data_IF_528969747080
#
_entry.id   IF_528969747080
#
_cell.length_a   1.000
_cell.length_b   1.000
_cell.length_c   1.000
_cell.angle_alpha   90.00
_cell.angle_beta   90.00
_cell.angle_gamma   90.00
#
_symmetry.space_group_name_H-M   'P 1'
#
loop_
_entity.id
_entity.type
_entity.pdbx_description
1 polymer ?
#
# COMPACT_ATOMS: atom_id res chain seq x y z
N UNK A 1 -8.89 -6.09 -18.13
CA UNK A 1 -8.79 -4.91 -17.33
C UNK A 1 -10.06 -4.39 -16.41
N UNK A 2 -10.85 -5.85 -16.07
CA UNK A 2 -11.98 -4.94 -15.52
C UNK A 2 -12.93 -5.94 -14.48
N UNK A 3 -12.02 -6.41 -13.69
CA UNK A 3 -12.43 -7.18 -12.85
C UNK A 3 -11.86 -7.20 -11.22
N UNK A 4 -10.56 -7.02 -11.85
CA UNK A 4 -9.87 -6.28 -10.21
C UNK A 4 -10.88 -5.54 -9.29
N UNK A 5 -10.82 -3.90 -10.23
CA UNK A 5 -12.00 -3.10 -9.92
C UNK A 5 -12.97 -3.20 -9.04
N UNK A 6 -14.07 -4.07 -9.54
CA UNK A 6 -15.14 -4.51 -9.08
C UNK A 6 -15.26 -5.31 -7.49
N UNK A 7 -13.84 -5.94 -7.39
CA UNK A 7 -14.17 -6.74 -6.09
C UNK A 7 -13.68 -5.73 -4.87
N UNK A 8 -12.78 -4.73 -5.35
CA UNK A 8 -12.41 -3.69 -4.26
C UNK A 8 -13.63 -2.95 -3.89
N UNK A 9 -14.66 -2.65 -4.37
CA UNK A 9 -15.81 -2.05 -4.22
C UNK A 9 -16.29 -2.77 -3.13
N UNK A 10 -16.41 -3.90 -3.40
CA UNK A 10 -17.42 -4.66 -1.64
C UNK A 10 -16.81 -5.03 -0.93
N UNK A 11 -15.52 -5.08 -0.30
CA UNK A 11 -14.87 -5.12 0.62
C UNK A 11 -14.71 -3.65 0.78
N UNK A 12 -15.16 -2.60 0.87
CA UNK A 12 -14.95 -1.24 1.57
C UNK A 12 -15.91 -0.48 2.01
N UNK A 13 -16.99 -0.89 0.87
CA UNK A 13 -18.44 -0.55 1.56
C UNK A 13 -18.58 0.65 2.39
N UNK A 14 -18.39 -0.04 3.95
CA UNK A 14 -18.87 0.34 5.61
C UNK A 14 -18.09 1.75 5.30
N UNK A 15 -16.45 1.56 4.56
CA UNK A 15 -15.46 3.24 4.61
C UNK A 15 -16.19 3.57 3.82
N UNK A 16 -16.42 3.70 2.74
CA UNK A 16 -17.47 4.52 1.67
C UNK A 16 -18.49 5.11 2.15
N UNK A 17 -18.81 4.25 2.62
CA UNK A 17 -20.44 5.06 3.58
C UNK A 17 -20.04 5.62 4.57
N UNK A 18 -19.39 6.25 5.54
CA UNK A 18 -18.96 6.58 7.04
C UNK A 18 -17.99 7.66 5.42
N UNK A 19 -17.65 7.76 4.96
CA UNK A 19 -16.66 8.95 4.24
C UNK A 19 -17.64 9.91 3.46
N UNK A 20 -19.00 8.78 2.67
CA UNK A 20 -20.09 9.91 2.54
C UNK A 20 -20.69 10.46 3.35
N UNK A 21 -20.75 9.98 4.49
CA UNK A 21 -21.47 10.71 5.44
C UNK A 21 -20.72 11.61 6.14
N UNK A 22 -19.45 11.87 6.51
CA UNK A 22 -18.86 12.57 7.23
C UNK A 22 -17.71 13.64 6.39
N UNK A 23 -18.10 13.71 5.15
CA UNK A 23 -17.28 14.63 4.11
C UNK A 23 -18.14 15.03 2.99
N UNK A 24 -17.70 16.32 2.16
CA UNK A 24 -18.94 16.19 0.85
C UNK A 24 -18.66 15.14 0.01
N UNK A 25 -17.65 14.39 -0.27
CA UNK A 25 -17.45 13.47 -1.26
C UNK A 25 -19.06 12.68 -1.82
N UNK A 26 -19.31 12.59 -2.91
CA UNK A 26 -20.23 11.92 -3.42
C UNK A 26 -20.12 10.47 -3.44
N UNK A 27 -20.95 8.82 -3.48
CA UNK A 27 -20.53 7.66 -3.34
C UNK A 27 -19.46 7.41 -4.26
N UNK A 28 -19.69 7.73 -6.07
CA UNK A 28 -18.14 7.48 -6.30
C UNK A 28 -16.91 8.24 -6.32
N UNK A 29 -17.05 9.24 -5.78
CA UNK A 29 -15.74 10.22 -5.63
C UNK A 29 -15.39 9.10 -4.14
N UNK A 30 -15.44 9.14 -2.94
CA UNK A 30 -15.54 8.13 -1.88
C UNK A 30 -14.89 7.01 -2.41
N UNK A 31 -15.45 6.03 -2.89
CA UNK A 31 -14.78 4.98 -3.92
C UNK A 31 -14.08 4.93 -4.52
N UNK A 32 -13.25 6.25 -5.71
CA UNK A 32 -12.68 6.43 -6.30
C UNK A 32 -11.39 7.13 -5.11
N UNK A 33 -11.07 8.09 -4.39
CA UNK A 33 -10.30 7.85 -3.46
C UNK A 33 -9.77 6.38 -2.27
N UNK A 34 -10.77 5.65 -1.77
CA UNK A 34 -10.67 4.34 -1.21
C UNK A 34 -9.41 3.11 -2.28
N UNK A 35 -9.70 3.48 -3.56
CA UNK A 35 -9.01 2.69 -4.64
C UNK A 35 -7.84 3.19 -4.63
N UNK A 36 -7.53 4.52 -4.99
CA UNK A 36 -6.08 5.36 -4.82
C UNK A 36 -5.81 5.20 -3.61
N UNK A 37 -6.03 5.65 -2.55
CA UNK A 37 -5.29 5.20 -1.42
C UNK A 37 -4.72 3.50 -1.26
N UNK A 38 -5.39 2.51 -1.39
CA UNK A 38 -5.19 1.28 -1.41
C UNK A 38 -4.24 0.89 -2.40
N UNK A 39 -4.55 1.49 -3.91
CA UNK A 39 -3.52 1.17 -4.79
C UNK A 39 -1.91 1.81 -4.45
N UNK A 40 -2.27 2.81 -3.92
CA UNK A 40 -1.16 3.64 -3.14
C UNK A 40 -0.27 3.07 -2.32
N UNK A 41 -0.99 2.41 -1.51
CA UNK A 41 -0.29 1.45 -0.42
C UNK A 41 -0.16 -0.01 -0.44
N UNK A 42 -0.65 -0.41 -2.07
CA UNK A 42 -0.33 -1.84 -2.80
C UNK A 42 0.64 -2.07 -2.92
N UNK A 43 1.98 -1.38 -3.62
CA UNK A 43 3.02 -1.44 -3.50
C UNK A 43 3.74 -2.40 -3.29
N UNK A 44 4.30 -3.71 -3.32
CA UNK A 44 5.16 -4.78 -2.73
C UNK A 44 6.27 -3.82 -2.19
N UNK A 45 6.73 -4.21 -0.98
CA UNK A 45 8.22 -3.99 -0.43
C UNK A 45 9.36 -3.74 -1.17
N UNK A 46 9.33 -4.98 -2.22
CA UNK A 46 10.42 -5.03 -3.65
C UNK A 46 10.14 -4.36 -4.15
N UNK A 47 8.96 -4.31 -4.76
CA UNK A 47 8.90 -3.25 -6.31
C UNK A 47 8.67 -1.75 -6.13
N UNK A 48 8.79 -1.27 -4.00
CA UNK A 48 8.94 0.19 -3.56
C UNK A 48 11.04 -0.21 -3.95
N UNK A 49 11.68 -0.48 -3.10
CA UNK A 49 12.98 -0.28 -2.71
C UNK A 49 13.42 -0.62 -4.33
N UNK A 50 13.31 -1.61 -5.53
CA UNK A 50 13.20 -1.11 -6.67
C UNK A 50 13.65 0.10 -7.34
N UNK A 51 12.02 0.92 -7.02
CA UNK A 51 11.56 1.63 -7.71
C UNK A 51 12.60 2.98 -7.48
N UNK A 52 12.60 2.98 -5.83
CA UNK A 52 12.64 4.03 -5.33
C UNK A 52 14.33 4.38 -5.61
N UNK A 53 15.25 3.14 -4.97
CA UNK A 53 16.65 2.68 -5.88
C UNK A 53 17.19 3.54 -7.28
N UNK A 54 16.12 2.99 -8.36
CA UNK A 54 16.32 3.48 -9.49
C UNK A 54 16.39 5.33 -9.28
N UNK A 55 14.97 5.53 -9.06
CA UNK A 55 14.97 7.25 -8.73
C UNK A 55 16.29 7.78 -8.40
N UNK A 56 16.82 6.98 -6.84
CA UNK A 56 17.92 8.12 -6.09
C UNK A 56 18.78 7.63 -6.68
N UNK A 57 19.25 6.73 -7.51
CA UNK A 57 20.37 6.44 -8.68
C UNK A 57 20.64 7.07 -9.68
N UNK A 58 19.18 7.78 -10.10
CA UNK A 58 18.91 8.85 -11.38
C UNK A 58 19.42 9.95 -11.00
N UNK A 59 19.48 10.21 -9.85
CA UNK A 59 19.47 11.79 -8.86
C UNK A 59 21.24 12.03 -8.36
N UNK A 60 22.06 10.56 -8.88
CA UNK A 60 23.58 10.61 -8.75
C UNK A 60 24.42 10.49 -7.24
N UNK A 61 22.85 9.86 -6.59
CA UNK A 61 23.65 9.16 -5.09
C UNK A 61 23.78 7.73 -5.59
N UNK A 62 24.93 7.56 -4.38
CA UNK A 62 25.72 6.49 -4.07
C UNK A 62 25.18 5.19 -3.16
N UNK A 63 25.25 3.60 -3.85
CA UNK A 63 24.37 2.75 -2.67
C UNK A 63 24.69 3.23 -1.54
N UNK A 64 25.45 3.33 -1.09
CA UNK A 64 25.88 3.94 0.46
C UNK A 64 25.10 4.68 1.36
N UNK A 65 24.54 5.56 0.33
CA UNK A 65 23.93 6.59 0.47
C UNK A 65 22.49 6.75 0.45
N UNK A 66 21.97 5.46 -0.69
CA UNK A 66 20.81 5.52 -1.66
C UNK A 66 20.10 3.86 0.18
N UNK A 67 21.03 3.05 0.30
CA UNK A 67 20.11 1.86 1.31
C UNK A 67 19.51 2.32 2.70
N UNK A 68 20.48 3.49 2.98
CA UNK A 68 20.17 3.75 4.64
C UNK A 68 18.98 4.66 4.51
N UNK A 69 19.11 5.56 3.41
CA UNK A 69 17.77 6.19 3.18
C UNK A 69 16.35 5.26 3.12
N UNK A 70 16.16 4.12 2.16
CA UNK A 70 15.25 3.28 1.99
C UNK A 70 14.97 2.57 3.21
N UNK A 71 15.87 2.22 3.78
CA UNK A 71 15.59 1.52 5.04
C UNK A 71 15.09 3.00 5.72
N UNK A 72 15.01 3.83 6.33
CA UNK A 72 14.34 4.94 6.96
C UNK A 72 13.25 5.32 6.61
N UNK A 73 12.60 5.27 4.95
CA UNK A 73 11.74 5.35 4.55
C UNK A 73 10.33 4.27 5.01
N UNK A 74 10.80 2.65 4.92
CA UNK A 74 10.63 1.81 4.92
C UNK A 74 9.63 1.55 6.24
N UNK A 75 10.02 1.72 7.07
CA UNK A 75 8.71 2.27 8.41
C UNK A 75 7.69 3.56 7.80
N UNK A 76 7.87 4.05 7.53
CA UNK A 76 6.86 4.88 7.22
C UNK A 76 5.71 5.10 6.22
N UNK A 77 5.66 3.30 5.93
CA UNK A 77 4.81 3.14 4.55
C UNK A 77 3.75 2.62 5.27
N UNK A 78 2.76 2.30 4.99
CA UNK A 78 2.01 0.98 4.86
C UNK A 78 2.40 0.29 3.46
N UNK A 79 2.69 -0.82 3.73
CA UNK A 79 3.39 -1.97 2.52
C UNK A 79 2.45 -3.15 2.58
N UNK A 80 2.50 -3.63 1.77
CA UNK A 80 1.32 -4.88 1.37
C UNK A 80 2.14 -6.11 2.61
N UNK A 81 1.41 -6.11 3.63
CA UNK A 81 2.00 -7.31 4.36
C UNK A 81 2.46 -8.54 3.00
N UNK A 82 3.57 -9.06 3.84
CA UNK A 82 4.34 -10.25 3.28
C UNK A 82 2.78 -11.53 3.43
N UNK A 83 2.79 -12.48 2.32
CA UNK A 83 1.91 -13.42 2.21
C UNK A 83 2.47 -14.36 3.15
N UNK A 84 1.44 -14.44 4.35
CA UNK A 84 2.26 -15.25 5.35
C UNK A 84 1.18 -16.66 5.08
N UNK A 85 1.55 -17.51 5.19
CA UNK A 85 0.97 -18.89 5.47
C UNK A 85 0.52 -19.41 6.70
N UNK A 86 -0.71 -20.06 6.89
CA UNK A 86 -0.99 -20.39 8.19
C UNK A 86 -0.39 -21.15 8.99
N UNK A 87 0.35 -21.27 8.46
CA UNK A 87 1.82 -21.62 9.62
C UNK A 87 2.21 -20.59 10.63
N UNK A 88 2.92 -19.74 9.49
CA UNK A 88 3.50 -18.12 10.24
C UNK A 88 2.56 -17.76 10.55
N UNK A 89 0.84 -17.61 10.49
CA UNK A 89 0.61 -16.57 11.67
C UNK A 89 0.19 -17.64 12.69
N UNK A 90 0.05 -18.99 12.43
CA UNK A 90 0.30 -19.90 13.94
C UNK A 90 1.06 -19.28 15.14
N UNK A 91 2.33 -19.39 14.05
CA UNK A 91 3.42 -18.80 14.47
C UNK A 91 3.54 -17.81 15.73
N UNK A 92 2.96 -16.69 15.01
CA UNK A 92 2.76 -15.36 15.65
C UNK A 92 1.76 -15.51 16.72
N UNK A 93 0.83 -16.27 16.94
CA UNK A 93 0.16 -16.04 18.07
C UNK A 93 0.05 -17.11 19.03
N UNK A 94 1.02 -17.97 18.82
CA UNK A 94 1.46 -19.29 19.66
C UNK A 94 2.59 -19.57 19.97
N UNK A 95 3.50 -19.04 18.97
CA UNK A 95 5.20 -19.52 19.08
C UNK A 95 6.01 -18.33 20.10
#
# INVERSE_FOLDING_TARGET
MSCAVSNAWHQHEDLIAHLTRTSPLGRGEAARVVADVLAFFSEPVEEFVRRRHTELKARGLTNEEIFPRIAGELPQRRVAAPKLSVRQLRRIVYG
#
